data_IF_771980556718
#
_entry.id   IF_771980556718
#
_cell.length_a   1.000
_cell.length_b   1.000
_cell.length_c   1.000
_cell.angle_alpha   90.00
_cell.angle_beta   90.00
_cell.angle_gamma   90.00
#
_symmetry.space_group_name_H-M   'P 1'
#
loop_
_entity.id
_entity.type
_entity.pdbx_description
1 polymer ?
#
# COMPACT_ATOMS: atom_id res chain seq x y z
N UNK A 1 -24.33 34.88 9.24
CA UNK A 1 -23.79 34.60 8.35
C UNK A 1 -22.73 33.25 8.49
N UNK A 2 -22.79 32.55 7.77
CA UNK A 2 -22.53 31.87 7.19
C UNK A 2 -21.22 30.93 8.22
N UNK A 3 -21.53 29.74 8.75
CA UNK A 3 -20.79 28.58 9.47
C UNK A 3 -20.23 28.11 8.56
N UNK A 4 -19.20 28.17 7.83
CA UNK A 4 -18.58 27.42 7.08
C UNK A 4 -18.27 25.63 7.64
N UNK A 5 -19.14 25.15 7.59
CA UNK A 5 -18.67 23.22 7.51
C UNK A 5 -17.79 22.97 7.00
N UNK A 6 -16.67 23.29 6.91
CA UNK A 6 -15.45 22.25 6.50
C UNK A 6 -15.48 20.76 7.41
N UNK A 7 -16.49 20.07 7.13
CA UNK A 7 -16.46 18.75 7.18
C UNK A 7 -15.18 17.87 6.39
N UNK A 8 -14.12 17.76 7.12
CA UNK A 8 -12.87 16.89 6.48
C UNK A 8 -13.59 15.83 5.44
N UNK A 9 -14.00 15.91 4.23
CA UNK A 9 -14.11 14.73 3.46
C UNK A 9 -12.63 14.03 3.26
N UNK A 10 -13.06 12.84 3.73
CA UNK A 10 -12.12 11.91 3.46
C UNK A 10 -10.67 11.72 4.07
N UNK A 11 -10.15 12.83 4.66
CA UNK A 11 -8.75 12.06 5.46
C UNK A 11 -9.15 10.98 6.88
N UNK A 12 -9.94 10.56 7.13
CA UNK A 12 -9.63 9.46 7.79
C UNK A 12 -8.95 7.97 6.99
N UNK A 13 -7.48 8.51 6.70
CA UNK A 13 -6.49 7.40 7.32
C UNK A 13 -7.07 6.43 8.40
N UNK A 14 -7.36 5.82 7.87
CA UNK A 14 -8.31 4.52 9.16
C UNK A 14 -6.81 3.98 9.76
N UNK A 15 -6.14 4.90 10.58
CA UNK A 15 -5.43 4.71 11.91
C UNK A 15 -6.49 4.61 13.00
N UNK A 16 -7.09 3.20 13.08
CA UNK A 16 -6.97 2.84 14.34
C UNK A 16 -7.85 1.44 13.87
N UNK A 17 -7.02 0.12 13.80
CA UNK A 17 -7.16 0.09 15.66
C UNK A 17 -5.55 -1.28 15.64
N UNK A 18 -5.15 -1.00 17.12
CA UNK A 18 -3.92 -1.52 17.48
C UNK A 18 -2.75 -0.72 17.68
N UNK A 19 -2.30 -0.33 18.91
CA UNK A 19 -1.54 -0.31 19.65
C UNK A 19 -0.13 -0.29 18.87
N UNK A 20 0.02 1.06 17.99
CA UNK A 20 1.17 1.92 18.21
C UNK A 20 2.43 1.17 17.46
N UNK A 21 1.95 0.20 16.21
CA UNK A 21 3.15 -0.18 15.35
C UNK A 21 2.22 0.48 14.03
N UNK A 22 3.09 1.77 13.69
CA UNK A 22 3.35 1.72 11.93
C UNK A 22 3.63 0.98 11.33
N UNK A 23 2.31 0.25 10.88
CA UNK A 23 2.82 -0.74 9.60
C UNK A 23 3.22 0.46 8.06
N UNK A 24 3.92 0.57 7.86
CA UNK A 24 4.34 1.72 6.70
C UNK A 24 4.05 1.04 5.30
N UNK A 25 3.21 1.31 4.79
CA UNK A 25 2.63 1.06 3.28
C UNK A 25 3.82 0.98 2.68
N UNK A 26 3.77 -0.23 1.60
CA UNK A 26 5.05 0.40 0.72
C UNK A 26 4.59 1.35 -0.34
N UNK A 27 5.39 2.58 -0.93
CA UNK A 27 5.52 3.58 -1.69
C UNK A 27 5.73 3.04 -3.18
N UNK A 28 4.99 2.81 -4.66
CA UNK A 28 5.33 2.44 -5.46
C UNK A 28 6.71 3.00 -5.84
N UNK A 29 7.67 2.85 -6.50
CA UNK A 29 8.43 3.66 -7.38
C UNK A 29 8.43 3.96 -8.82
N UNK A 30 8.55 4.88 -9.01
CA UNK A 30 8.03 4.82 -10.95
C UNK A 30 9.05 5.86 -11.59
N UNK A 31 9.82 4.97 -12.49
CA UNK A 31 11.11 5.55 -12.92
C UNK A 31 11.01 5.99 -14.72
N UNK A 32 11.31 7.13 -15.11
CA UNK A 32 11.14 7.46 -16.20
C UNK A 32 12.39 8.05 -16.82
N UNK A 33 12.15 7.39 -17.84
CA UNK A 33 13.91 7.58 -18.60
C UNK A 33 13.40 9.30 -19.49
N UNK A 34 14.51 10.11 -19.24
CA UNK A 34 14.51 11.25 -20.19
C UNK A 34 14.99 11.22 -21.49
N UNK A 35 15.10 12.65 -22.08
CA UNK A 35 15.56 12.63 -23.41
C UNK A 35 17.34 12.25 -23.36
N UNK A 36 17.83 13.15 -22.60
CA UNK A 36 19.17 12.79 -22.30
C UNK A 36 19.53 11.72 -21.89
N UNK A 37 18.85 10.43 -21.72
CA UNK A 37 19.53 9.13 -21.41
C UNK A 37 19.08 8.76 -19.88
N UNK A 38 19.05 9.63 -18.89
CA UNK A 38 18.91 10.25 -17.95
C UNK A 38 17.67 8.94 -16.74
N UNK A 39 17.80 8.08 -15.97
CA UNK A 39 16.58 7.46 -15.11
C UNK A 39 15.96 9.08 -14.09
N UNK A 40 14.84 9.52 -14.12
CA UNK A 40 14.76 9.49 -12.94
C UNK A 40 13.55 8.80 -11.83
N UNK A 41 13.87 8.70 -10.59
CA UNK A 41 12.80 7.63 -9.98
C UNK A 41 12.50 9.04 -9.39
N UNK A 42 10.97 8.28 -9.07
CA UNK A 42 9.39 8.82 -8.33
C UNK A 42 9.16 8.56 -7.73
N UNK A 43 8.26 9.02 -6.38
CA UNK A 43 7.09 8.32 -5.73
C UNK A 43 6.04 8.29 -6.67
N UNK A 44 5.50 7.10 -6.39
CA UNK A 44 3.96 6.72 -7.53
C UNK A 44 3.00 6.95 -6.81
N UNK A 45 2.05 7.63 -6.88
CA UNK A 45 0.68 7.97 -6.33
C UNK A 45 -0.08 6.26 -5.87
N UNK A 46 0.47 5.41 -6.61
CA UNK A 46 -0.32 3.83 -6.02
C UNK A 46 0.22 2.86 -7.29
N UNK A 47 -0.08 1.34 -6.64
CA UNK A 47 0.65 0.28 -7.77
C UNK A 47 -0.27 0.17 -9.11
N UNK A 48 0.36 -0.48 -9.69
CA UNK A 48 -0.44 -0.31 -11.42
C UNK A 48 -1.47 -2.12 -10.93
N UNK A 49 -2.19 -2.16 -11.91
CA UNK A 49 -3.19 -3.09 -12.09
C UNK A 49 -2.26 -4.63 -12.37
N UNK A 50 -1.25 -4.48 -13.05
CA UNK A 50 -0.01 -5.31 -13.80
C UNK A 50 0.52 -5.88 -12.15
N UNK A 51 1.58 -4.80 -11.39
CA UNK A 51 1.95 -5.04 -10.59
C UNK A 51 1.19 -6.12 -9.08
N UNK A 52 0.10 -5.38 -9.09
CA UNK A 52 -0.66 -6.20 -8.34
C UNK A 52 -1.15 -7.84 -9.07
N UNK A 53 -1.37 -8.06 -10.23
CA UNK A 53 -1.91 -9.15 -10.60
C UNK A 53 -0.50 -10.10 -10.13
N UNK A 54 0.81 -9.71 -10.31
CA UNK A 54 2.28 -10.20 -10.32
C UNK A 54 2.42 -10.23 -8.79
N UNK A 55 2.38 -9.88 -8.24
CA UNK A 55 2.18 -10.06 -7.02
C UNK A 55 1.42 -11.38 -6.25
N UNK A 56 0.22 -10.93 -7.01
CA UNK A 56 -1.07 -12.42 -6.50
C UNK A 56 -2.35 -11.54 -5.91
N UNK A 57 -2.41 -10.52 -5.60
CA UNK A 57 -2.99 -9.43 -5.19
C UNK A 57 -4.71 -9.04 -5.50
N UNK A 58 -5.45 -9.53 -5.27
CA UNK A 58 -6.75 -8.88 -6.53
C UNK A 58 -6.89 -7.25 -5.55
N UNK A 59 -7.69 -6.91 -6.47
CA UNK A 59 -7.95 -5.33 -5.71
C UNK A 59 -8.86 -5.27 -4.69
N UNK A 60 -9.80 -6.19 -4.55
CA UNK A 60 -10.55 -6.12 -3.10
C UNK A 60 -9.61 -6.49 -1.78
N UNK A 61 -8.44 -7.25 -2.46
CA UNK A 61 -7.61 -7.69 -0.87
C UNK A 61 -6.88 -6.25 -0.79
N UNK A 62 -6.32 -5.64 -2.13
CA UNK A 62 -5.44 -3.81 -2.27
C UNK A 62 -6.33 -3.04 -1.25
N UNK A 63 -7.54 -3.17 -1.69
CA UNK A 63 -8.32 -2.05 -0.97
C UNK A 63 -8.70 -2.23 0.63
N UNK A 64 -8.76 -3.97 1.05
CA UNK A 64 -8.98 -4.41 1.99
C UNK A 64 -7.36 -3.50 3.32
N UNK A 65 -6.51 -4.15 2.60
CA UNK A 65 -5.20 -3.36 3.15
C UNK A 65 -4.64 -1.81 3.18
N UNK A 66 -5.61 -1.48 2.27
CA UNK A 66 -5.24 -0.02 2.25
C UNK A 66 -4.09 0.84 0.92
N UNK A 67 -3.90 -0.58 -0.07
CA UNK A 67 -2.98 -0.53 -1.12
C UNK A 67 -3.59 0.58 -1.81
N UNK A 68 -2.88 1.98 -2.03
CA UNK A 68 -3.71 2.69 -3.38
C UNK A 68 -3.16 1.89 -4.98
N UNK A 69 -4.18 2.29 -5.45
CA UNK A 69 -4.25 1.30 -6.85
C UNK A 69 -4.01 2.73 -7.65
N UNK A 70 -3.54 2.33 -8.62
CA UNK A 70 -2.92 3.63 -10.20
C UNK A 70 -3.64 2.77 -11.03
N UNK A 71 -5.11 2.68 -11.40
CA UNK A 71 -5.88 1.71 -12.79
C UNK A 71 -5.15 2.35 -13.88
N UNK A 72 -4.74 3.62 -13.88
CA UNK A 72 -4.24 4.09 -15.40
C UNK A 72 -2.61 3.53 -15.45
N UNK A 73 -2.09 3.54 -14.51
CA UNK A 73 -0.41 3.12 -15.15
C UNK A 73 -0.66 1.46 -15.11
N UNK A 74 0.35 1.29 -16.91
CA UNK A 74 0.34 0.08 -17.57
C UNK A 74 1.88 -0.40 -16.79
N UNK A 75 2.60 0.19 -16.52
CA UNK A 75 4.32 -0.54 -16.08
C UNK A 75 3.67 -1.44 -15.30
N UNK A 76 4.91 -2.25 -14.98
CA UNK A 76 5.03 -3.54 -14.15
C UNK A 76 6.62 -3.21 -14.32
N UNK A 77 6.94 -2.84 -12.55
CA UNK A 77 8.25 -3.05 -12.13
C UNK A 77 8.80 -3.96 -10.84
N UNK A 78 9.54 -4.61 -11.41
CA UNK A 78 9.61 -5.82 -10.17
C UNK A 78 10.33 -5.21 -9.07
N UNK A 79 10.66 -4.29 -8.56
CA UNK A 79 10.93 -3.67 -7.06
C UNK A 79 9.61 -3.19 -6.62
N UNK A 80 8.51 -3.28 -7.03
CA UNK A 80 7.13 -2.88 -6.44
C UNK A 80 6.47 -3.87 -6.42
N UNK A 81 6.76 -5.14 -6.93
CA UNK A 81 6.38 -6.63 -6.90
C UNK A 81 6.86 -7.20 -5.96
N UNK A 82 8.13 -6.97 -5.84
CA UNK A 82 8.83 -7.38 -4.88
C UNK A 82 8.22 -6.89 -3.67
N UNK A 83 8.42 -5.43 -3.33
CA UNK A 83 7.85 -4.74 -2.01
C UNK A 83 6.12 -5.04 -1.55
N UNK A 84 5.38 -5.49 -2.32
CA UNK A 84 4.15 -5.77 -2.41
C UNK A 84 3.68 -7.28 -2.23
N UNK A 85 5.19 -8.10 -2.00
CA UNK A 85 5.02 -10.00 -1.62
C UNK A 85 5.66 -9.45 -0.11
N UNK A 86 6.48 -8.88 -0.20
CA UNK A 86 7.23 -8.77 1.81
C UNK A 86 6.23 -8.39 2.20
N UNK A 87 5.14 -7.44 2.25
CA UNK A 87 4.16 -6.85 2.91
C UNK A 87 3.08 -7.84 3.15
N UNK A 88 2.50 -8.92 2.53
CA UNK A 88 1.76 -10.26 2.49
C UNK A 88 2.54 -11.07 3.19
N UNK A 89 3.83 -11.83 3.34
CA UNK A 89 4.61 -11.96 4.28
C UNK A 89 4.41 -11.56 5.64
N UNK A 90 4.52 -10.14 5.65
CA UNK A 90 5.00 -9.30 7.41
C UNK A 90 3.26 -9.49 7.49
N UNK A 91 2.55 -9.62 6.75
CA UNK A 91 0.98 -9.49 7.12
C UNK A 91 0.85 -10.98 7.56
N UNK A 92 1.06 -11.53 7.14
CA UNK A 92 1.29 -13.24 7.55
C UNK A 92 1.52 -13.93 8.57
N UNK A 93 2.92 -13.07 9.00
CA UNK A 93 3.78 -13.37 9.96
C UNK A 93 3.50 -12.82 11.24
N UNK A 94 2.81 -11.41 11.07
CA UNK A 94 1.44 -10.74 12.45
C UNK A 94 0.57 -11.45 12.72
N UNK A 95 -0.19 -11.77 11.76
CA UNK A 95 -1.06 -12.65 12.30
C UNK A 95 -1.08 -14.48 12.80
N UNK A 96 0.25 -14.72 12.18
CA UNK A 96 0.13 -15.81 13.11
C UNK A 96 0.63 -15.50 14.55
N UNK A 97 1.95 -14.59 14.83
CA UNK A 97 1.71 -14.09 15.86
C UNK A 97 1.12 -13.44 17.21
N UNK A 98 -0.57 -13.01 16.46
CA UNK A 98 -1.76 -12.97 17.26
C UNK A 98 -2.16 -13.89 17.77
N UNK A 99 -1.77 -15.13 17.36
CA UNK A 99 -2.32 -16.69 17.99
C UNK A 99 -2.38 -17.30 18.88
N UNK A 100 -1.26 -16.44 19.61
CA UNK A 100 -0.48 -17.06 20.76
C UNK A 100 -0.67 -16.52 22.14
N UNK A 101 -2.02 -15.79 22.38
CA UNK A 101 -2.22 -14.84 23.90
C UNK A 101 -3.32 -15.35 24.65
N UNK A 102 -3.73 -16.79 23.57
CA UNK A 102 -5.13 -17.21 24.34
C UNK A 102 -4.64 -18.95 25.02
N UNK A 103 -3.42 -18.91 25.38
CA UNK A 103 -3.28 -20.07 26.50
C UNK A 103 -1.95 -20.20 27.47
N UNK A 104 -2.34 -19.30 28.57
CA UNK A 104 -1.61 -19.41 29.73
C UNK A 104 -2.78 -19.63 30.73
N UNK A 105 -3.34 -21.06 31.05
CA UNK A 105 -3.70 -21.86 32.10
C UNK A 105 -3.14 -21.80 33.28
#
# INVERSE_FOLDING_TARGET
>A
MAKFSLAPRHLEIFYHILGGVFMSLPIPVVKRKLRDGRIIEREGRGFSLNELKEAGITIDQAKRLGIYIDKRRRSCRRENVEALRMLLRAVSEAMASSGESHEQV
#
